data_IF_300917883288
#
_entry.id   IF_300917883288
#
_cell.length_a   1.000
_cell.length_b   1.000
_cell.length_c   1.000
_cell.angle_alpha   90.00
_cell.angle_beta   90.00
_cell.angle_gamma   90.00
#
_symmetry.space_group_name_H-M   'P 1'
#
loop_
_entity.id
_entity.type
_entity.pdbx_description
1 polymer ?
#
# COMPACT_ATOMS: atom_id res chain seq x y z
N UNK A 1 10.62 -81.46 42.09
CA UNK A 1 11.09 -80.31 42.57
C UNK A 1 12.89 -80.15 42.80
N UNK A 2 12.89 -80.11 41.21
CA UNK A 2 13.94 -78.48 41.54
C UNK A 2 15.15 -78.91 41.38
N UNK A 3 16.08 -79.42 40.27
CA UNK A 3 15.96 -78.36 38.89
C UNK A 3 16.63 -76.95 39.87
N UNK A 4 18.27 -75.96 39.81
CA UNK A 4 18.68 -75.06 39.39
C UNK A 4 19.31 -75.19 39.85
N UNK A 5 20.67 -75.47 39.03
CA UNK A 5 22.27 -74.54 38.59
C UNK A 5 23.46 -75.15 37.70
N UNK A 6 22.74 -74.72 36.90
CA UNK A 6 24.68 -74.96 36.27
C UNK A 6 24.61 -74.47 34.62
N UNK A 7 24.57 -73.27 34.72
CA UNK A 7 24.67 -72.72 33.28
C UNK A 7 26.45 -71.60 33.36
N UNK A 8 26.79 -72.01 33.30
CA UNK A 8 28.20 -70.72 33.32
C UNK A 8 28.20 -70.15 31.66
N UNK A 9 28.62 -69.04 31.95
CA UNK A 9 29.57 -68.19 30.73
C UNK A 9 29.87 -68.70 29.24
N UNK A 10 29.55 -67.79 28.74
CA UNK A 10 29.72 -66.77 27.40
C UNK A 10 28.92 -66.11 26.56
N UNK A 11 28.80 -65.04 26.56
CA UNK A 11 28.31 -63.80 26.07
C UNK A 11 29.98 -63.71 25.07
N UNK A 12 30.82 -64.24 24.47
CA UNK A 12 31.86 -63.48 23.80
C UNK A 12 31.74 -63.75 22.07
N UNK A 13 31.33 -62.43 21.72
CA UNK A 13 31.19 -61.93 20.37
C UNK A 13 32.75 -61.94 20.23
N UNK A 14 32.84 -63.70 19.24
CA UNK A 14 33.97 -64.10 18.95
C UNK A 14 33.23 -65.15 18.02
N UNK A 15 34.00 -65.88 16.70
CA UNK A 15 33.73 -66.98 16.00
C UNK A 15 32.01 -67.36 15.65
N UNK A 16 32.11 -66.26 14.60
CA UNK A 16 31.04 -66.29 13.16
C UNK A 16 32.12 -67.26 12.67
N UNK A 17 31.72 -68.32 13.13
CA UNK A 17 32.56 -69.63 12.51
C UNK A 17 32.01 -70.13 10.92
N UNK A 18 32.93 -68.91 10.11
CA UNK A 18 33.35 -68.81 8.46
C UNK A 18 33.66 -70.17 7.93
N UNK A 19 32.73 -71.37 8.35
CA UNK A 19 33.10 -72.24 7.70
C UNK A 19 32.19 -73.16 6.56
N UNK A 20 32.01 -72.27 5.45
CA UNK A 20 32.10 -72.98 3.86
C UNK A 20 31.86 -74.47 4.32
N UNK A 21 30.29 -74.51 3.80
CA UNK A 21 29.41 -76.24 2.74
C UNK A 21 29.23 -75.31 1.54
N UNK A 22 29.84 -74.28 0.93
CA UNK A 22 29.88 -73.59 -0.48
C UNK A 22 30.28 -75.02 -1.20
N UNK A 23 30.10 -76.14 -1.37
CA UNK A 23 30.58 -77.09 -2.04
C UNK A 23 30.53 -76.31 -3.79
N UNK A 24 31.61 -76.52 -3.90
CA UNK A 24 32.20 -76.13 -5.45
C UNK A 24 31.55 -77.10 -6.84
N UNK A 25 30.39 -76.51 -6.77
CA UNK A 25 29.35 -77.26 -8.04
C UNK A 25 28.26 -77.25 -7.40
N UNK A 26 27.61 -76.56 -6.68
CA UNK A 26 26.06 -76.22 -6.37
C UNK A 26 25.53 -75.00 -7.23
N UNK A 27 24.69 -75.41 -7.52
CA UNK A 27 23.66 -74.23 -8.58
C UNK A 27 23.44 -73.32 -7.59
N UNK A 28 24.08 -72.01 -7.46
CA UNK A 28 23.53 -71.58 -6.23
C UNK A 28 22.47 -70.76 -6.55
N UNK A 29 21.88 -70.67 -7.97
CA UNK A 29 20.55 -70.02 -7.96
C UNK A 29 19.31 -70.24 -7.31
N UNK A 30 18.71 -71.73 -7.54
CA UNK A 30 17.59 -72.97 -6.76
C UNK A 30 18.13 -72.42 -5.24
N UNK A 31 19.14 -72.03 -4.74
CA UNK A 31 19.10 -71.79 -3.23
C UNK A 31 18.43 -70.42 -2.54
N UNK A 32 19.00 -69.49 -3.33
CA UNK A 32 18.50 -68.00 -3.73
C UNK A 32 16.99 -67.90 -3.48
N UNK A 33 16.91 -68.59 -4.81
CA UNK A 33 15.17 -68.82 -5.04
C UNK A 33 14.24 -69.55 -4.36
N UNK A 34 14.84 -70.19 -3.33
CA UNK A 34 14.37 -71.22 -2.62
C UNK A 34 14.05 -69.77 -1.17
N UNK A 35 15.56 -69.65 -0.63
CA UNK A 35 15.26 -68.15 0.62
C UNK A 35 14.44 -67.52 0.02
N UNK A 36 14.25 -66.80 -1.06
CA UNK A 36 13.05 -65.84 -1.62
C UNK A 36 11.82 -66.33 -1.79
N UNK A 37 11.46 -67.29 -1.92
CA UNK A 37 10.42 -68.09 -1.94
C UNK A 37 9.82 -67.83 -0.82
N UNK A 38 10.25 -68.54 0.52
CA UNK A 38 9.98 -68.24 1.36
C UNK A 38 9.79 -67.09 2.13
N UNK A 39 10.73 -66.03 2.16
CA UNK A 39 10.29 -64.67 2.29
C UNK A 39 9.14 -63.96 1.78
N UNK A 40 8.48 -64.71 0.16
CA UNK A 40 7.30 -64.31 0.28
C UNK A 40 6.18 -65.32 0.69
N UNK A 41 5.95 -66.08 1.42
CA UNK A 41 4.85 -66.93 1.92
C UNK A 41 4.60 -65.45 2.95
N UNK A 42 3.20 -65.14 3.05
CA UNK A 42 2.16 -64.28 4.24
C UNK A 42 2.23 -64.71 5.58
N UNK A 43 3.19 -66.05 5.59
CA UNK A 43 2.91 -66.45 7.55
C UNK A 43 4.04 -66.79 8.05
N UNK A 44 4.90 -66.64 7.12
CA UNK A 44 6.05 -66.84 7.53
C UNK A 44 6.85 -66.24 9.26
N UNK A 45 7.32 -67.47 10.32
CA UNK A 45 7.57 -66.46 11.46
C UNK A 45 8.64 -65.37 11.31
N UNK A 46 8.97 -64.37 11.96
CA UNK A 46 10.27 -63.75 12.08
C UNK A 46 11.33 -64.00 12.38
N UNK A 47 11.64 -65.05 13.32
CA UNK A 47 13.03 -65.63 12.56
C UNK A 47 13.46 -66.34 12.05
N UNK A 48 12.02 -67.15 10.63
CA UNK A 48 12.71 -67.99 9.42
C UNK A 48 12.84 -66.81 8.29
N UNK A 49 12.32 -65.49 8.74
CA UNK A 49 12.44 -64.05 7.69
C UNK A 49 14.13 -63.84 7.83
N UNK A 50 14.48 -63.46 9.52
CA UNK A 50 16.09 -63.42 9.68
C UNK A 50 16.93 -64.44 8.62
N UNK A 51 16.72 -65.68 9.39
CA UNK A 51 17.65 -66.44 8.93
C UNK A 51 17.09 -66.62 7.37
N UNK A 52 16.59 -66.25 6.75
CA UNK A 52 16.22 -66.46 4.89
C UNK A 52 17.40 -65.03 4.71
N UNK A 53 16.97 -64.37 5.38
CA UNK A 53 17.96 -62.96 4.89
C UNK A 53 19.52 -63.41 5.27
N UNK A 54 19.63 -63.54 6.33
CA UNK A 54 21.15 -63.67 6.35
C UNK A 54 21.85 -65.24 5.82
N UNK A 55 20.93 -65.84 5.34
CA UNK A 55 21.34 -66.68 3.92
C UNK A 55 21.67 -65.67 2.96
N UNK A 56 20.72 -65.16 1.86
CA UNK A 56 20.56 -64.38 1.40
C UNK A 56 22.52 -63.57 1.10
N UNK A 57 22.33 -63.04 2.37
CA UNK A 57 23.77 -62.16 2.28
C UNK A 57 25.10 -62.71 2.33
N UNK A 58 24.78 -63.90 3.18
CA UNK A 58 26.19 -65.18 3.20
C UNK A 58 26.15 -65.55 1.84
N UNK A 59 25.13 -65.94 0.49
CA UNK A 59 24.98 -66.32 -0.32
C UNK A 59 25.71 -64.86 -0.97
N UNK A 60 24.87 -63.65 -1.08
CA UNK A 60 25.33 -62.61 -2.18
C UNK A 60 27.04 -62.29 -2.02
N UNK A 61 27.53 -62.88 -0.95
CA UNK A 61 28.94 -62.19 -0.38
C UNK A 61 30.12 -62.95 -1.41
N UNK A 62 29.45 -64.55 -1.53
CA UNK A 62 30.20 -65.28 -2.35
C UNK A 62 30.30 -66.01 -2.91
N UNK A 63 29.60 -65.05 -4.10
CA UNK A 63 30.06 -65.29 -5.62
C UNK A 63 30.68 -64.36 -6.54
N UNK A 64 31.08 -64.58 -7.46
CA UNK A 64 31.95 -63.76 -8.78
C UNK A 64 30.70 -62.55 -9.36
N UNK A 65 31.00 -61.81 -9.62
CA UNK A 65 30.73 -60.17 -10.42
C UNK A 65 29.83 -60.79 -11.53
N UNK A 66 30.35 -61.54 -12.48
CA UNK A 66 29.95 -62.62 -13.50
C UNK A 66 27.97 -63.06 -13.32
N UNK A 67 27.72 -63.83 -12.15
CA UNK A 67 26.60 -64.45 -12.29
C UNK A 67 25.55 -63.48 -11.31
N UNK A 68 26.14 -62.63 -10.97
CA UNK A 68 25.25 -61.72 -9.83
C UNK A 68 24.27 -61.24 -10.42
N UNK A 69 24.22 -59.96 -12.09
CA UNK A 69 22.83 -59.87 -12.75
C UNK A 69 21.60 -60.72 -13.05
N UNK A 70 22.40 -61.85 -13.48
CA UNK A 70 21.16 -62.77 -13.86
C UNK A 70 20.71 -63.55 -12.90
N UNK A 71 21.64 -63.65 -12.02
CA UNK A 71 20.71 -64.16 -10.27
C UNK A 71 19.68 -63.17 -9.77
N UNK A 72 20.13 -62.15 -9.81
CA UNK A 72 19.73 -60.51 -9.06
C UNK A 72 18.20 -60.48 -9.55
N UNK A 73 18.51 -60.53 -10.94
CA UNK A 73 17.33 -60.00 -12.18
C UNK A 73 16.34 -60.96 -12.20
N UNK A 74 16.46 -62.46 -11.66
CA UNK A 74 15.42 -63.20 -12.04
C UNK A 74 14.93 -64.32 -10.79
N UNK A 75 15.65 -64.21 -10.13
CA UNK A 75 15.40 -64.72 -8.56
C UNK A 75 14.59 -63.92 -7.21
N UNK A 76 13.47 -62.65 -7.94
CA UNK A 76 13.57 -61.94 -7.17
C UNK A 76 13.64 -61.33 -6.11
N UNK A 77 14.82 -61.37 -5.75
CA UNK A 77 15.59 -60.97 -4.44
C UNK A 77 15.71 -59.93 -4.34
N UNK A 78 15.80 -59.17 -5.79
CA UNK A 78 15.83 -56.94 -4.96
C UNK A 78 14.90 -57.10 -4.83
N UNK A 79 13.57 -57.45 -5.26
CA UNK A 79 11.82 -57.21 -5.21
C UNK A 79 11.10 -57.38 -3.50
N UNK A 80 12.00 -58.55 -3.11
CA UNK A 80 11.56 -59.08 -1.71
C UNK A 80 12.23 -58.45 -0.78
N UNK A 81 13.47 -58.00 -0.99
CA UNK A 81 14.40 -57.12 0.50
C UNK A 81 14.54 -55.83 -0.28
N UNK A 82 13.45 -55.19 -0.78
CA UNK A 82 13.64 -53.82 -1.37
C UNK A 82 11.96 -53.41 -0.20
N UNK A 83 10.98 -54.09 -0.42
CA UNK A 83 9.99 -54.60 -0.25
C UNK A 83 10.08 -54.74 1.52
N UNK A 84 10.86 -55.81 2.53
CA UNK A 84 11.37 -55.83 3.63
C UNK A 84 12.23 -54.62 4.23
N UNK A 85 13.24 -54.09 2.86
CA UNK A 85 13.68 -52.76 3.55
C UNK A 85 12.57 -51.63 4.24
N UNK A 86 11.85 -51.45 3.23
CA UNK A 86 10.90 -50.33 3.31
C UNK A 86 9.98 -51.13 4.30
N UNK A 87 9.50 -51.73 4.99
CA UNK A 87 8.29 -51.95 5.78
C UNK A 87 9.41 -52.20 6.93
N UNK A 88 10.73 -52.89 7.15
CA UNK A 88 11.48 -53.35 8.40
C UNK A 88 12.04 -52.21 8.75
N UNK A 89 12.36 -51.16 7.95
CA UNK A 89 13.60 -49.94 8.30
C UNK A 89 12.30 -49.01 8.87
N UNK A 90 10.55 -48.73 8.15
CA UNK A 90 10.01 -48.31 8.63
C UNK A 90 9.48 -48.18 10.22
N UNK A 91 9.30 -49.24 10.25
CA UNK A 91 8.68 -50.18 11.27
C UNK A 91 9.60 -49.62 12.54
N UNK A 92 11.02 -50.08 12.37
CA UNK A 92 12.46 -49.78 13.20
C UNK A 92 12.50 -48.50 13.82
N UNK A 93 12.00 -47.65 12.61
CA UNK A 93 12.01 -45.78 12.84
C UNK A 93 10.81 -45.76 13.09
N UNK A 94 9.56 -46.05 13.13
CA UNK A 94 8.07 -46.33 14.27
C UNK A 94 8.39 -46.65 15.40
N UNK A 95 9.45 -47.92 15.71
CA UNK A 95 9.53 -48.10 17.18
C UNK A 95 10.76 -47.06 17.30
N UNK A 96 11.48 -47.04 17.54
CA UNK A 96 12.61 -46.13 17.85
C UNK A 96 11.90 -44.48 17.93
N UNK A 97 11.28 -43.75 17.53
CA UNK A 97 10.51 -43.01 17.84
C UNK A 97 9.49 -43.14 19.10
N UNK A 98 8.73 -44.28 19.01
CA UNK A 98 7.77 -44.47 20.29
C UNK A 98 8.73 -44.67 21.83
N UNK A 99 10.09 -45.45 21.50
CA UNK A 99 10.65 -45.96 22.75
C UNK A 99 11.49 -44.98 23.12
N UNK A 100 12.25 -43.92 21.76
CA UNK A 100 13.54 -42.99 22.35
C UNK A 100 12.88 -42.00 22.31
N UNK A 101 13.22 -41.07 23.38
CA UNK A 101 12.49 -39.59 23.93
C UNK A 101 12.81 -38.99 22.57
N UNK A 102 11.97 -38.03 22.12
CA UNK A 102 11.68 -36.77 21.67
C UNK A 102 10.71 -36.66 20.83
N UNK A 103 9.94 -36.38 20.69
CA UNK A 103 7.89 -35.98 19.93
C UNK A 103 8.95 -34.44 18.79
N UNK A 104 9.47 -34.98 17.78
CA UNK A 104 9.79 -33.77 16.75
C UNK A 104 10.99 -34.23 15.90
N UNK A 105 11.54 -35.25 15.94
CA UNK A 105 12.87 -35.67 14.94
C UNK A 105 11.80 -36.18 13.70
N UNK A 106 11.67 -35.54 12.35
CA UNK A 106 11.66 -36.29 11.31
C UNK A 106 12.35 -37.72 11.00
N UNK A 107 11.60 -38.53 10.24
CA UNK A 107 12.37 -39.68 9.70
C UNK A 107 13.00 -39.53 8.74
N UNK A 108 14.06 -40.23 8.42
CA UNK A 108 15.29 -39.65 7.42
C UNK A 108 14.88 -40.33 6.55
N UNK A 109 14.05 -40.32 5.65
CA UNK A 109 13.31 -40.76 4.61
C UNK A 109 14.39 -40.79 2.78
N UNK A 110 15.23 -39.81 3.41
CA UNK A 110 16.33 -39.80 2.41
C UNK A 110 17.28 -40.73 2.61
N UNK A 111 17.94 -41.24 3.48
CA UNK A 111 18.90 -42.71 3.70
C UNK A 111 17.87 -44.20 3.41
N UNK A 112 16.79 -44.04 3.27
CA UNK A 112 15.98 -45.45 3.42
C UNK A 112 15.59 -45.06 2.13
N UNK A 113 15.53 -44.27 1.04
CA UNK A 113 15.06 -44.24 -0.57
C UNK A 113 16.66 -44.45 -0.92
N UNK A 114 17.54 -43.86 -0.77
CA UNK A 114 18.55 -43.87 -1.65
C UNK A 114 19.29 -45.17 -2.10
N UNK A 115 19.14 -46.12 -1.72
CA UNK A 115 19.23 -47.32 -2.20
C UNK A 115 18.33 -47.77 -3.59
N UNK A 116 17.17 -47.48 -3.35
CA UNK A 116 15.92 -48.12 -4.25
C UNK A 116 15.72 -47.12 -5.26
N UNK A 117 16.24 -45.52 -5.08
CA UNK A 117 16.47 -45.15 -6.08
C UNK A 117 17.67 -44.80 -6.67
N UNK A 118 18.48 -45.88 -6.28
CA UNK A 118 19.76 -46.09 -6.75
C UNK A 118 19.08 -47.98 -7.78
N UNK A 119 18.22 -48.43 -7.51
CA UNK A 119 18.09 -49.46 -8.36
C UNK A 119 17.16 -49.22 -9.50
N UNK A 120 16.16 -47.66 -9.14
CA UNK A 120 15.42 -47.14 -10.50
C UNK A 120 16.46 -46.51 -11.42
N UNK A 121 17.62 -46.33 -11.33
CA UNK A 121 18.67 -45.39 -12.31
C UNK A 121 19.49 -46.39 -12.61
N UNK A 122 19.63 -48.10 -12.45
CA UNK A 122 20.18 -49.01 -12.83
C UNK A 122 19.62 -49.20 -14.21
N UNK A 123 21.05 -49.99 -15.31
CA UNK A 123 21.20 -49.81 -16.26
C UNK A 123 20.22 -51.06 -17.13
N UNK A 124 20.09 -52.11 -16.05
CA UNK A 124 19.50 -53.35 -16.14
C UNK A 124 18.39 -53.05 -16.06
N UNK A 125 16.78 -53.11 -17.15
CA UNK A 125 15.44 -53.15 -17.11
C UNK A 125 14.71 -53.57 -15.94
N UNK A 126 15.27 -54.94 -15.25
CA UNK A 126 14.55 -55.61 -14.74
C UNK A 126 14.67 -55.04 -13.16
N UNK A 127 15.92 -54.45 -13.01
CA UNK A 127 16.17 -54.01 -11.60
C UNK A 127 15.71 -52.45 -11.67
N UNK A 128 16.33 -51.88 -12.99
CA UNK A 128 14.94 -50.68 -12.47
C UNK A 128 13.55 -50.51 -12.90
N UNK A 129 13.20 -51.72 -13.09
CA UNK A 129 11.51 -51.68 -12.78
C UNK A 129 11.20 -52.19 -11.29
N UNK A 130 12.24 -52.84 -10.95
CA UNK A 130 11.72 -53.33 -9.29
C UNK A 130 11.93 -51.68 -8.55
N UNK A 131 12.88 -51.23 -8.58
CA UNK A 131 13.07 -49.74 -8.28
C UNK A 131 11.80 -49.12 -8.62
N UNK A 132 11.78 -48.68 -9.51
CA UNK A 132 10.08 -48.17 -9.88
C UNK A 132 9.01 -48.82 -8.91
N UNK A 133 8.47 -50.18 -9.07
CA UNK A 133 7.33 -50.38 -8.82
C UNK A 133 7.67 -50.44 -6.57
N UNK A 134 8.94 -50.72 -6.73
CA UNK A 134 8.99 -50.30 -4.71
C UNK A 134 8.87 -48.99 -4.59
N UNK A 135 9.07 -47.94 -5.38
CA UNK A 135 8.86 -46.00 -4.95
C UNK A 135 7.80 -46.18 -5.28
N UNK A 136 6.72 -46.45 -6.22
CA UNK A 136 5.26 -46.02 -6.90
C UNK A 136 4.18 -46.60 -5.63
N UNK A 137 5.17 -48.06 -4.78
CA UNK A 137 4.23 -48.96 -3.62
C UNK A 137 4.37 -47.64 -2.73
N UNK A 138 5.34 -47.55 -2.34
CA UNK A 138 6.06 -46.54 -1.40
C UNK A 138 5.65 -45.00 -1.00
N UNK A 139 5.13 -44.54 -2.34
CA UNK A 139 4.55 -43.38 -2.47
C UNK A 139 3.23 -43.13 -2.22
N UNK A 140 2.61 -44.16 -2.80
CA UNK A 140 0.97 -44.30 -2.39
C UNK A 140 0.81 -44.60 -1.15
N UNK A 141 1.87 -44.94 0.00
CA UNK A 141 1.52 -45.43 1.27
C UNK A 141 1.86 -44.57 2.12
N UNK A 142 2.89 -43.46 1.73
CA UNK A 142 3.42 -42.65 2.97
C UNK A 142 3.61 -40.97 1.85
N UNK A 143 2.85 -40.41 2.13
CA UNK A 143 3.32 -38.95 1.68
C UNK A 143 4.63 -38.69 2.59
N UNK A 144 5.24 -38.64 3.29
CA UNK A 144 6.26 -38.02 3.71
C UNK A 144 7.48 -38.58 2.89
N UNK A 145 7.54 -39.85 2.33
CA UNK A 145 8.79 -40.36 0.90
C UNK A 145 8.84 -39.37 0.05
N UNK A 146 7.71 -38.77 -0.19
CA UNK A 146 7.51 -37.62 -1.19
C UNK A 146 8.57 -36.71 -0.75
N UNK A 147 8.63 -36.34 0.09
CA UNK A 147 9.42 -34.94 0.84
C UNK A 147 11.25 -35.37 0.89
N UNK A 148 11.27 -36.91 1.08
CA UNK A 148 12.84 -37.71 0.94
C UNK A 148 13.39 -37.47 -0.72
N UNK A 149 12.28 -38.00 -1.64
CA UNK A 149 12.54 -38.16 -2.94
C UNK A 149 13.03 -36.91 -3.39
N UNK A 150 12.44 -35.56 -2.84
CA UNK A 150 12.79 -34.23 -3.49
C UNK A 150 14.09 -34.03 -2.89
N UNK A 151 14.57 -34.41 -1.26
CA UNK A 151 15.77 -33.96 -0.94
C UNK A 151 16.70 -34.81 -1.53
N UNK A 152 16.58 -36.05 -2.40
CA UNK A 152 17.29 -36.52 -2.93
C UNK A 152 17.69 -36.19 -4.13
N UNK A 153 16.86 -35.37 -5.02
CA UNK A 153 17.15 -34.19 -6.29
C UNK A 153 16.78 -35.24 -7.58
N UNK A 154 15.59 -36.40 -7.17
CA UNK A 154 14.95 -36.90 -8.19
C UNK A 154 15.06 -36.76 -9.47
N UNK A 155 14.35 -35.00 -9.54
CA UNK A 155 14.37 -34.48 -10.74
C UNK A 155 15.33 -33.84 -11.80
N UNK A 156 16.66 -33.21 -10.40
CA UNK A 156 17.58 -32.65 -11.50
C UNK A 156 18.37 -34.21 -12.10
N UNK A 157 18.77 -35.35 -11.46
CA UNK A 157 19.17 -36.21 -12.09
C UNK A 157 18.76 -37.01 -13.33
N UNK A 158 17.07 -37.36 -13.48
CA UNK A 158 16.55 -37.68 -14.43
C UNK A 158 16.32 -36.61 -15.55
N UNK A 159 16.25 -34.80 -15.25
CA UNK A 159 16.96 -34.11 -16.33
C UNK A 159 18.13 -34.31 -16.83
N UNK A 160 18.96 -34.73 -15.86
CA UNK A 160 20.61 -35.28 -16.58
C UNK A 160 20.41 -36.29 -17.28
N UNK A 161 19.66 -37.69 -17.06
CA UNK A 161 19.42 -38.19 -17.72
C UNK A 161 19.14 -38.28 -19.05
N UNK A 162 17.79 -37.42 -19.16
CA UNK A 162 17.27 -36.68 -20.54
C UNK A 162 17.88 -36.28 -21.48
N UNK A 163 18.66 -35.39 -20.83
CA UNK A 163 19.92 -34.35 -21.47
C UNK A 163 21.25 -35.26 -22.11
N UNK A 164 21.06 -36.55 -21.27
CA UNK A 164 22.35 -37.64 -22.14
C UNK A 164 21.86 -38.15 -22.71
N UNK A 165 19.96 -38.91 -23.03
CA UNK A 165 19.89 -39.43 -23.94
C UNK A 165 19.38 -38.93 -25.24
N UNK A 166 19.08 -37.59 -25.24
CA UNK A 166 18.51 -36.65 -25.90
C UNK A 166 19.45 -35.28 -26.39
N UNK A 167 20.98 -35.31 -26.64
CA UNK A 167 21.82 -34.44 -26.76
C UNK A 167 21.54 -33.05 -27.35
N UNK A 168 22.23 -32.12 -27.17
CA UNK A 168 22.19 -30.79 -27.95
C UNK A 168 22.97 -31.03 -29.01
N UNK A 169 22.63 -30.13 -29.82
CA UNK A 169 23.38 -29.78 -31.23
C UNK A 169 24.98 -29.25 -30.91
N UNK A 170 24.96 -28.49 -29.55
CA UNK A 170 25.77 -28.01 -29.61
C UNK A 170 26.76 -28.90 -28.62
N UNK A 171 26.62 -29.87 -27.85
CA UNK A 171 27.63 -30.74 -27.10
C UNK A 171 27.65 -32.06 -28.37
N UNK A 172 27.05 -32.20 -29.39
CA UNK A 172 27.45 -33.37 -30.49
C UNK A 172 28.88 -33.20 -30.52
N UNK A 173 29.62 -31.56 -31.03
CA UNK A 173 30.88 -31.51 -31.61
C UNK A 173 31.94 -31.57 -31.05
N UNK A 174 31.88 -31.81 -29.42
CA UNK A 174 33.29 -32.25 -28.58
C UNK A 174 33.31 -33.43 -27.21
N UNK A 175 32.40 -34.48 -28.21
CA UNK A 175 32.29 -35.82 -27.50
C UNK A 175 32.35 -36.82 -28.65
N UNK A 176 33.53 -37.35 -29.43
CA UNK A 176 34.17 -37.85 -30.04
C UNK A 176 34.84 -38.47 -29.93
N UNK A 177 34.56 -39.47 -28.46
CA UNK A 177 35.51 -40.71 -28.51
C UNK A 177 35.40 -41.27 -27.25
N UNK A 178 34.65 -42.11 -26.44
CA UNK A 178 33.72 -42.51 -25.67
C UNK A 178 32.63 -43.00 -26.22
N UNK A 179 32.14 -44.35 -25.81
CA UNK A 179 30.79 -45.35 -25.91
C UNK A 179 30.48 -45.06 -24.62
N UNK A 180 29.09 -43.80 -25.23
CA UNK A 180 28.40 -43.57 -23.88
C UNK A 180 27.52 -44.61 -24.13
N UNK A 181 27.27 -45.63 -23.06
CA UNK A 181 26.50 -46.34 -22.55
C UNK A 181 24.65 -46.06 -23.35
N UNK A 182 24.44 -46.38 -24.22
CA UNK A 182 22.91 -44.85 -24.03
C UNK A 182 21.89 -46.33 -23.47
N UNK A 183 21.37 -45.74 -21.96
CA UNK A 183 20.81 -45.68 -21.15
C UNK A 183 19.43 -46.61 -21.65
N UNK A 184 18.82 -47.77 -21.56
CA UNK A 184 17.49 -48.24 -22.27
C UNK A 184 16.52 -47.58 -22.33
N UNK A 185 15.80 -47.51 -23.58
CA UNK A 185 14.57 -46.79 -23.32
C UNK A 185 13.53 -47.05 -22.13
N UNK A 186 13.38 -48.41 -21.84
CA UNK A 186 12.98 -48.89 -20.92
C UNK A 186 13.22 -48.46 -18.99
N UNK A 187 14.32 -47.97 -18.81
CA UNK A 187 15.23 -47.27 -17.85
C UNK A 187 14.59 -45.91 -17.44
N UNK A 188 14.85 -45.69 -18.82
CA UNK A 188 13.82 -43.97 -19.22
C UNK A 188 12.66 -44.24 -18.89
N UNK A 189 12.05 -44.88 -19.37
CA UNK A 189 10.38 -45.24 -19.25
C UNK A 189 10.05 -45.30 -17.79
N UNK A 190 11.04 -45.80 -17.28
CA UNK A 190 10.65 -46.15 -15.67
C UNK A 190 10.68 -45.15 -14.49
N UNK A 191 12.55 -44.41 -15.06
CA UNK A 191 12.38 -43.39 -13.97
C UNK A 191 10.90 -41.96 -14.31
N UNK A 192 11.13 -41.79 -15.78
CA UNK A 192 9.68 -40.48 -16.15
C UNK A 192 8.27 -40.86 -15.56
N UNK A 193 7.98 -42.25 -15.50
CA UNK A 193 6.72 -43.04 -14.61
C UNK A 193 6.74 -42.59 -12.90
N UNK A 194 7.86 -42.72 -12.37
CA UNK A 194 8.33 -42.25 -11.05
C UNK A 194 7.91 -40.61 -10.93
N UNK A 195 8.97 -40.26 -11.50
CA UNK A 195 8.64 -38.02 -11.55
C UNK A 195 7.51 -38.08 -11.94
N UNK A 196 6.57 -38.40 -12.75
CA UNK A 196 5.16 -37.80 -13.24
C UNK A 196 4.44 -38.39 -12.22
N UNK A 197 4.35 -39.93 -11.27
CA UNK A 197 3.69 -39.81 -10.04
C UNK A 197 4.34 -38.58 -8.67
N UNK A 198 5.53 -38.49 -8.43
CA UNK A 198 5.77 -37.45 -7.60
C UNK A 198 5.06 -36.30 -7.60
N UNK A 199 5.57 -35.81 -9.41
CA UNK A 199 4.64 -34.43 -9.59
C UNK A 199 3.12 -33.82 -8.56
N UNK A 200 2.10 -35.46 -9.93
CA UNK A 200 1.18 -35.85 -9.22
C UNK A 200 0.55 -35.60 -8.14
N UNK A 201 1.45 -36.06 -7.24
CA UNK A 201 1.04 -35.96 -5.64
C UNK A 201 1.83 -35.52 -4.52
N UNK A 202 2.81 -34.03 -5.29
CA UNK A 202 3.01 -33.13 -4.07
C UNK A 202 3.18 -31.92 -4.72
N UNK A 203 2.46 -30.89 -4.28
CA UNK A 203 2.22 -29.68 -4.91
C UNK A 203 3.66 -28.70 -4.50
N UNK A 204 4.65 -29.93 -3.25
CA UNK A 204 6.29 -28.77 -3.43
C UNK A 204 7.06 -29.11 -3.91
N UNK A 205 6.82 -30.17 -5.11
CA UNK A 205 7.28 -30.75 -6.18
C UNK A 205 7.55 -29.75 -7.15
N UNK A 206 7.06 -29.30 -7.86
CA UNK A 206 6.68 -28.28 -8.83
C UNK A 206 7.77 -27.14 -9.17
N UNK A 207 7.92 -26.27 -7.43
CA UNK A 207 8.84 -25.54 -7.50
C UNK A 207 10.44 -26.18 -7.87
N UNK A 208 10.36 -27.65 -7.55
CA UNK A 208 12.13 -28.00 -7.77
C UNK A 208 12.27 -28.42 -9.40
N UNK A 209 10.91 -28.70 -10.11
CA UNK A 209 11.13 -29.05 -11.83
C UNK A 209 11.51 -28.36 -12.67
N UNK A 210 12.49 -27.02 -12.35
CA UNK A 210 12.87 -25.76 -13.64
C UNK A 210 13.45 -26.36 -14.71
N UNK A 211 14.73 -27.55 -14.40
CA UNK A 211 15.26 -27.95 -14.95
C UNK A 211 14.82 -28.97 -15.64
N UNK A 212 13.76 -29.94 -14.90
CA UNK A 212 13.53 -31.13 -15.76
C UNK A 212 11.92 -30.60 -16.93
N UNK A 213 11.82 -29.66 -16.22
CA UNK A 213 10.58 -28.44 -17.10
C UNK A 213 11.30 -28.03 -18.38
N UNK A 214 12.07 -27.16 -18.23
CA UNK A 214 13.55 -27.48 -19.22
C UNK A 214 13.68 -28.46 -20.30
N UNK A 215 14.20 -29.14 -19.77
CA UNK A 215 15.04 -30.86 -20.95
C UNK A 215 13.55 -31.44 -21.44
N UNK A 216 12.51 -31.77 -20.70
CA UNK A 216 11.47 -31.93 -21.13
C UNK A 216 10.48 -31.12 -22.52
N UNK A 217 11.13 -30.02 -22.62
CA UNK A 217 10.62 -28.87 -23.30
C UNK A 217 11.40 -29.15 -24.77
N UNK A 218 12.62 -28.81 -24.34
CA UNK A 218 13.86 -29.16 -25.29
C UNK A 218 13.53 -30.59 -26.29
N UNK A 219 13.08 -31.12 -25.35
CA UNK A 219 13.37 -32.80 -25.91
C UNK A 219 11.72 -33.45 -26.91
N UNK A 220 10.91 -32.07 -26.32
CA UNK A 220 9.48 -32.54 -26.95
C UNK A 220 9.67 -32.21 -28.54
N UNK A 221 10.64 -31.07 -28.74
CA UNK A 221 11.06 -30.76 -30.12
C UNK A 221 11.63 -31.70 -31.12
N UNK A 222 12.80 -32.49 -30.07
CA UNK A 222 13.59 -33.62 -30.91
C UNK A 222 12.66 -34.78 -31.57
N UNK A 223 11.09 -34.55 -31.27
CA UNK A 223 10.60 -36.24 -32.06
C UNK A 223 10.90 -37.66 -31.06
N UNK A 224 10.74 -37.46 -29.73
CA UNK A 224 11.07 -38.39 -28.98
C UNK A 224 10.49 -39.99 -29.33
N UNK A 225 10.41 -41.18 -28.79
CA UNK A 225 9.75 -41.84 -29.06
C UNK A 225 8.73 -42.19 -28.51
N UNK A 226 7.48 -42.49 -29.14
CA UNK A 226 6.07 -42.52 -28.86
C UNK A 226 5.09 -42.35 -27.46
N UNK A 227 5.64 -43.28 -26.58
CA UNK A 227 5.61 -43.31 -25.01
C UNK A 227 6.32 -41.99 -24.06
N UNK A 228 7.83 -42.03 -24.61
CA UNK A 228 8.35 -41.05 -24.00
C UNK A 228 7.61 -39.38 -24.00
N UNK A 229 7.12 -39.78 -25.11
CA UNK A 229 6.50 -38.31 -25.49
C UNK A 229 5.28 -38.14 -25.17
N UNK A 230 4.78 -39.24 -24.28
CA UNK A 230 3.02 -39.24 -23.89
C UNK A 230 3.41 -38.67 -22.35
N UNK A 231 4.45 -39.37 -21.58
CA UNK A 231 4.69 -39.16 -20.20
C UNK A 231 5.33 -37.74 -20.22
N UNK A 232 6.15 -37.14 -20.94
CA UNK A 232 6.60 -35.98 -21.18
C UNK A 232 5.62 -34.35 -21.18
N UNK A 233 4.42 -35.01 -22.33
CA UNK A 233 3.36 -34.31 -22.59
C UNK A 233 2.26 -34.10 -20.97
N UNK A 234 2.31 -35.39 -20.35
CA UNK A 234 1.51 -35.36 -19.52
C UNK A 234 2.43 -34.60 -17.97
N UNK A 235 3.49 -34.61 -18.21
CA UNK A 235 4.04 -33.94 -17.31
C UNK A 235 4.25 -32.66 -17.66
N UNK A 236 4.53 -32.21 -18.51
CA UNK A 236 4.39 -30.98 -18.75
C UNK A 236 3.09 -29.96 -18.71
N UNK A 237 2.10 -30.94 -18.95
CA UNK A 237 0.63 -30.21 -18.80
C UNK A 237 0.35 -29.80 -17.30
N UNK A 238 1.07 -30.89 -16.43
CA UNK A 238 0.66 -30.27 -15.07
C UNK A 238 1.48 -29.59 -13.89
N UNK A 239 2.75 -29.38 -14.92
CA UNK A 239 3.22 -28.11 -14.86
C UNK A 239 2.65 -26.36 -15.26
N UNK A 240 1.91 -26.49 -16.11
CA UNK A 240 1.58 -25.63 -16.96
C UNK A 240 0.58 -25.31 -16.74
N UNK A 241 -0.52 -26.40 -16.06
CA UNK A 241 -2.20 -26.20 -15.40
C UNK A 241 -2.08 -25.03 -13.96
N UNK A 242 -0.80 -25.39 -12.44
CA UNK A 242 -0.61 -24.98 -11.76
C UNK A 242 0.04 -23.35 -11.86
N UNK A 243 1.48 -23.28 -12.86
CA UNK A 243 1.71 -21.95 -13.29
C UNK A 243 0.88 -20.62 -13.33
N UNK A 244 -0.43 -21.35 -14.35
CA UNK A 244 -1.43 -20.28 -14.44
C UNK A 244 -2.24 -20.08 -13.48
N UNK A 245 -2.23 -20.76 -12.40
CA UNK A 245 -3.34 -20.88 -11.12
C UNK A 245 -2.41 -19.91 -10.10
N UNK A 246 -1.02 -20.10 -10.12
CA UNK A 246 0.00 -18.70 -9.29
C UNK A 246 -0.47 -17.86 -9.23
N UNK A 247 -0.42 -17.61 -10.82
CA UNK A 247 0.12 -16.05 -11.54
C UNK A 247 -1.55 -15.88 -11.52
N UNK A 248 -2.41 -15.99 -11.70
CA UNK A 248 -3.94 -15.99 -11.31
C UNK A 248 -4.02 -15.63 -9.99
N UNK A 249 -3.56 -15.73 -8.86
CA UNK A 249 -3.65 -16.00 -7.18
C UNK A 249 -2.58 -14.49 -6.97
N UNK A 250 -1.69 -14.51 -7.63
CA UNK A 250 -0.34 -13.14 -7.24
C UNK A 250 -1.30 -12.15 -7.86
N UNK A 251 -1.87 -12.17 -9.35
CA UNK A 251 -2.68 -10.97 -9.96
C UNK A 251 -3.60 -10.43 -9.22
N UNK A 252 -4.56 -11.64 -8.43
CA UNK A 252 -5.75 -11.06 -8.06
C UNK A 252 -5.63 -10.08 -6.51
N UNK A 253 -4.46 -10.47 -5.83
CA UNK A 253 -4.10 -10.07 -4.65
C UNK A 253 -2.85 -8.96 -4.81
N UNK A 254 -2.74 -8.60 -5.99
CA UNK A 254 -2.20 -7.22 -6.53
C UNK A 254 -3.38 -5.96 -6.94
N UNK A 255 -4.47 -6.66 -7.46
CA UNK A 255 -5.70 -5.91 -7.80
C UNK A 255 -6.51 -5.25 -6.22
N UNK A 256 -6.15 -7.16 -5.38
CA UNK A 256 -6.92 -6.60 -3.97
C UNK A 256 -6.68 -5.07 -3.19
N UNK A 257 -5.24 -5.55 -3.65
CA UNK A 257 -3.99 -4.31 -2.80
C UNK A 257 -4.39 -2.87 -3.20
N UNK A 258 -4.48 -2.95 -4.61
CA UNK A 258 -4.42 -1.64 -5.22
C UNK A 258 -5.96 -0.81 -5.11
N UNK A 259 -6.87 -2.02 -5.12
CA UNK A 259 -8.69 -2.20 -4.94
C UNK A 259 -8.62 -0.77 -3.08
N UNK A 260 -8.28 -1.75 -2.37
CA UNK A 260 -7.57 -1.41 -1.54
C UNK A 260 -7.07 0.16 -1.14
N UNK A 261 -6.33 1.00 -1.79
CA UNK A 261 -5.68 1.96 -1.69
C UNK A 261 -6.49 2.85 -2.51
N UNK A 262 -6.79 3.05 -3.41
CA UNK A 262 -7.98 3.32 -3.87
C UNK A 262 -9.15 3.27 -3.23
N UNK A 263 -9.44 2.50 -2.74
CA UNK A 263 -10.80 2.91 -1.59
C UNK A 263 -10.35 3.78 -0.02
N UNK A 264 -9.04 3.41 0.66
CA UNK A 264 -8.24 4.46 1.02
C UNK A 264 -8.31 6.33 0.76
N UNK A 265 -8.05 5.98 -0.31
CA UNK A 265 -7.73 7.55 -1.06
C UNK A 265 -9.28 8.30 -1.33
N UNK A 266 -10.61 7.44 -1.80
CA UNK A 266 -11.77 7.70 -1.84
C UNK A 266 -12.52 8.31 -0.35
N UNK A 267 -12.05 7.51 0.62
CA UNK A 267 -12.22 7.88 2.01
C UNK A 267 -11.82 9.14 2.50
N UNK A 268 -10.29 9.43 2.10
CA UNK A 268 -9.52 10.52 2.50
C UNK A 268 -9.96 11.83 1.68
N UNK A 269 -10.34 11.55 0.33
CA UNK A 269 -11.33 12.64 -0.50
C UNK A 269 -12.61 13.16 -0.26
N UNK A 270 -13.43 12.27 0.04
CA UNK A 270 -14.96 12.35 0.58
C UNK A 270 -14.30 13.44 2.24
N UNK A 271 -13.20 12.55 3.09
CA UNK A 271 -13.55 13.89 4.55
C UNK A 271 -13.24 15.33 4.27
N UNK A 272 -11.98 15.40 3.29
CA UNK A 272 -11.50 16.64 2.89
C UNK A 272 -12.72 17.64 2.06
N UNK A 273 -13.92 16.85 1.16
CA UNK A 273 -15.14 17.41 0.79
C UNK A 273 -16.26 17.72 1.87
N UNK A 274 -16.19 16.98 2.60
CA UNK A 274 -17.23 17.52 3.91
C UNK A 274 -16.40 18.37 5.16
N UNK A 275 -14.79 18.41 4.75
CA UNK A 275 -14.61 19.31 5.64
C UNK A 275 -14.51 21.02 4.85
N UNK A 276 -14.25 21.37 3.86
CA UNK A 276 -14.58 21.86 2.89
C UNK A 276 -15.77 22.41 2.89
N UNK A 277 -16.92 21.61 2.70
CA UNK A 277 -18.13 21.83 2.69
C UNK A 277 -18.50 22.78 3.98
N UNK A 278 -18.37 21.92 5.43
CA UNK A 278 -18.29 23.02 6.81
C UNK A 278 -17.52 24.22 6.64
N UNK A 279 -16.31 24.58 5.91
CA UNK A 279 -15.87 25.57 6.04
C UNK A 279 -16.43 26.39 4.83
N UNK A 280 -16.97 26.39 4.04
CA UNK A 280 -17.81 26.95 3.04
C UNK A 280 -19.03 27.78 4.02
N UNK A 281 -19.71 26.65 4.70
CA UNK A 281 -20.73 27.03 5.57
C UNK A 281 -20.78 28.16 7.03
N UNK A 282 -19.38 28.01 7.22
CA UNK A 282 -19.14 29.46 8.40
C UNK A 282 -19.34 30.10 7.77
N UNK A 283 -18.30 30.14 6.31
CA UNK A 283 -18.21 31.52 5.60
C UNK A 283 -19.19 32.26 5.34
N UNK A 284 -20.33 31.37 4.44
CA UNK A 284 -21.58 31.66 4.09
C UNK A 284 -22.10 32.42 5.59
N UNK A 285 -22.46 31.76 6.42
CA UNK A 285 -23.25 32.46 7.99
C UNK A 285 -22.10 33.57 8.12
N UNK A 286 -20.70 33.90 8.19
CA UNK A 286 -20.34 35.27 8.77
C UNK A 286 -20.36 36.69 7.78
N UNK A 287 -20.95 35.94 5.96
CA UNK A 287 -21.14 36.88 5.21
C UNK A 287 -22.46 37.46 5.16
N UNK A 288 -23.63 36.17 5.79
CA UNK A 288 -24.41 36.76 5.79
C UNK A 288 -24.75 37.99 7.43
N UNK A 289 -24.32 37.22 8.50
CA UNK A 289 -23.72 38.31 9.16
C UNK A 289 -23.24 39.78 9.04
N UNK A 290 -22.36 39.86 8.40
CA UNK A 290 -21.73 40.87 7.76
C UNK A 290 -22.83 41.82 7.46
N UNK A 291 -23.51 41.33 5.99
CA UNK A 291 -24.64 41.83 5.27
C UNK A 291 -25.72 42.14 6.28
N UNK A 292 -26.00 41.17 7.19
CA UNK A 292 -26.97 42.19 8.37
C UNK A 292 -26.57 43.43 8.73
N UNK A 293 -25.38 43.43 9.24
CA UNK A 293 -24.87 44.65 9.79
C UNK A 293 -25.04 46.23 8.56
N UNK A 294 -24.50 45.74 7.73
CA UNK A 294 -24.67 46.61 6.86
C UNK A 294 -25.97 46.88 6.39
N UNK A 295 -26.92 46.42 6.37
CA UNK A 295 -28.36 46.78 5.97
C UNK A 295 -28.87 47.95 7.25
N UNK A 296 -28.24 47.24 8.35
CA UNK A 296 -28.61 47.61 9.52
C UNK A 296 -28.13 49.06 10.02
N UNK A 297 -26.72 49.19 9.29
CA UNK A 297 -25.57 50.99 9.51
C UNK A 297 -26.73 51.55 8.20
N UNK A 298 -27.13 50.80 6.87
CA UNK A 298 -27.92 51.60 5.91
C UNK A 298 -29.11 52.47 6.77
N UNK A 299 -30.10 51.84 7.03
CA UNK A 299 -31.18 51.98 7.48
C UNK A 299 -30.81 53.14 8.65
N UNK A 300 -30.03 53.31 9.33
CA UNK A 300 -29.41 54.30 10.34
C UNK A 300 -28.96 55.39 9.73
N UNK A 301 -28.53 55.30 8.45
CA UNK A 301 -27.72 56.21 7.41
C UNK A 301 -29.04 57.17 6.72
N UNK A 302 -30.16 56.12 6.61
CA UNK A 302 -31.08 56.96 6.01
C UNK A 302 -32.18 57.94 6.89
N UNK A 303 -32.08 56.91 8.26
CA UNK A 303 -33.08 58.04 9.30
C UNK A 303 -32.13 58.95 10.00
N UNK A 304 -30.99 59.36 9.79
CA UNK A 304 -29.89 60.08 10.29
C UNK A 304 -30.52 61.21 8.89
N UNK A 305 -30.33 60.94 7.88
CA UNK A 305 -30.38 61.65 6.11
C UNK A 305 -31.85 62.27 6.37
N UNK A 306 -32.86 61.21 6.79
CA UNK A 306 -34.17 61.98 7.00
C UNK A 306 -34.45 63.29 8.38
N UNK A 307 -33.46 63.28 9.22
CA UNK A 307 -33.37 64.06 10.06
C UNK A 307 -32.64 65.24 9.87
N UNK A 308 -32.02 65.18 9.32
CA UNK A 308 -31.28 66.16 8.30
C UNK A 308 -32.05 66.95 7.45
N UNK A 309 -32.48 66.27 6.61
CA UNK A 309 -33.61 66.77 5.59
C UNK A 309 -34.44 67.46 6.61
N UNK A 310 -34.98 67.05 7.65
CA UNK A 310 -36.60 67.22 8.12
C UNK A 310 -35.92 68.89 8.87
N UNK A 311 -34.64 68.98 9.45
CA UNK A 311 -33.94 69.99 10.17
C UNK A 311 -33.86 71.51 9.46
N UNK A 312 -33.71 71.08 8.00
CA UNK A 312 -33.72 71.75 6.94
C UNK A 312 -34.88 73.20 6.30
N UNK A 313 -35.73 72.72 7.00
CA UNK A 313 -36.82 73.85 7.08
C UNK A 313 -36.97 74.68 7.86
N UNK A 314 -35.78 75.33 7.71
CA UNK A 314 -35.80 77.52 8.05
C UNK A 314 -34.92 77.79 7.39
N UNK A 315 -35.36 77.94 5.90
CA UNK A 315 -35.56 78.58 4.78
C UNK A 315 -35.79 80.37 5.38
N UNK A 316 -35.55 80.79 6.14
CA UNK A 316 -35.52 82.24 6.46
C UNK A 316 -34.26 82.50 7.63
N UNK A 317 -33.41 83.15 6.91
CA UNK A 317 -32.00 82.99 7.87
C UNK A 317 -32.71 85.00 8.37
N UNK A 318 -33.05 85.00 9.66
CA UNK A 318 -33.50 85.90 11.02
C UNK A 318 -32.94 85.07 12.02
N UNK A 319 -31.07 85.54 12.71
CA UNK A 319 -30.79 85.60 13.56
C UNK A 319 -30.67 86.46 14.09
N UNK A 320 -30.97 86.25 15.69
CA UNK A 320 -30.60 87.19 17.15
C UNK A 320 -29.41 86.23 17.69
N UNK A 321 -28.72 87.54 18.55
CA UNK A 321 -27.63 87.20 19.22
C UNK A 321 -27.71 88.42 20.43
N UNK A 322 -27.36 87.96 21.53
CA UNK A 322 -26.98 88.69 22.39
C UNK A 322 -25.94 88.49 23.95
N UNK A 323 -25.37 89.54 24.98
CA UNK A 323 -24.08 89.24 25.59
C UNK A 323 -22.78 88.43 25.06
N UNK A 324 -21.64 88.53 25.55
CA UNK A 324 -20.53 87.42 24.72
C UNK A 324 -19.87 88.06 23.62
N UNK A 325 -19.22 87.19 23.31
CA UNK A 325 -18.42 87.18 21.61
C UNK A 325 -18.89 86.58 21.08
N UNK A 326 -19.34 86.71 19.35
CA UNK A 326 -20.21 85.95 19.01
C UNK A 326 -19.20 85.81 17.33
N UNK A 327 -18.97 84.54 16.43
CA UNK A 327 -18.23 84.72 15.31
C UNK A 327 -19.54 84.38 14.53
N UNK A 328 -20.31 84.66 13.59
CA UNK A 328 -21.26 84.34 12.61
C UNK A 328 -21.30 84.27 10.91
N UNK A 329 -21.07 83.43 10.53
CA UNK A 329 -20.81 83.51 9.01
C UNK A 329 -21.75 83.23 7.86
N UNK A 330 -22.53 83.79 7.10
CA UNK A 330 -23.83 83.72 5.95
C UNK A 330 -23.12 83.68 4.44
N UNK A 331 -23.38 82.47 4.52
CA UNK A 331 -22.59 82.08 2.96
C UNK A 331 -24.37 81.85 1.97
N UNK A 332 -24.17 82.65 0.90
CA UNK A 332 -25.08 82.73 -0.32
C UNK A 332 -27.08 82.44 -0.10
N UNK A 333 -27.78 82.87 -0.84
CA UNK A 333 -29.33 83.08 -0.56
C UNK A 333 -29.90 84.23 -0.52
N UNK A 334 -31.04 84.30 -0.42
CA UNK A 334 -32.18 85.66 -0.46
C UNK A 334 -31.81 86.26 0.83
N UNK A 335 -31.86 87.48 1.31
CA UNK A 335 -32.69 87.66 2.40
C UNK A 335 -31.75 87.33 4.00
N UNK A 336 -30.79 87.80 4.10
CA UNK A 336 -30.20 87.53 5.15
C UNK A 336 -30.66 88.93 6.64
N UNK A 337 -31.12 88.51 7.56
CA UNK A 337 -31.33 89.48 8.80
C UNK A 337 -30.35 88.73 9.85
N UNK A 338 -29.76 90.36 10.32
CA UNK A 338 -29.38 90.05 11.93
C UNK A 338 -29.59 90.71 12.46
N UNK A 339 -29.80 90.71 13.79
CA UNK A 339 -29.88 91.49 14.94
C UNK A 339 -29.05 91.00 15.73
N UNK A 340 -28.20 92.18 16.80
CA UNK A 340 -26.74 92.49 17.35
C UNK A 340 -26.98 92.94 18.87
N UNK A 341 -27.54 92.34 19.91
CA UNK A 341 -27.87 93.25 20.85
C UNK A 341 -26.99 92.99 22.02
N UNK A 342 -26.12 94.00 22.26
CA UNK A 342 -25.19 94.46 23.48
C UNK A 342 -23.78 93.22 23.39
N UNK A 343 -23.55 92.91 22.69
CA UNK A 343 -22.23 91.79 22.74
C UNK A 343 -21.08 93.03 22.78
N UNK A 344 -19.77 92.20 23.39
CA UNK A 344 -18.88 92.41 23.47
C UNK A 344 -17.82 92.22 22.47
N UNK A 345 -17.87 91.14 21.64
CA UNK A 345 -17.28 91.39 19.73
C UNK A 345 -18.17 90.43 19.58
N UNK A 346 -18.32 90.88 18.32
CA UNK A 346 -19.38 90.38 17.27
C UNK A 346 -18.20 90.52 16.07
N UNK A 347 -18.14 89.17 15.09
CA UNK A 347 -17.25 88.96 13.98
C UNK A 347 -18.71 88.40 13.41
N UNK A 348 -18.89 89.66 12.19
CA UNK A 348 -20.13 88.58 11.49
C UNK A 348 -19.25 88.73 9.64
N UNK A 349 -19.56 87.91 9.33
CA UNK A 349 -19.07 87.40 7.97
C UNK A 349 -20.44 87.21 7.15
N UNK A 350 -20.25 87.87 6.19
CA UNK A 350 -21.24 87.75 4.55
C UNK A 350 -20.58 87.84 3.35
N UNK A 351 -21.39 86.56 2.84
CA UNK A 351 -20.69 86.08 1.31
C UNK A 351 -21.80 85.98 0.38
N UNK A 352 -21.99 87.03 -0.28
CA UNK A 352 -23.08 87.31 -0.92
C UNK A 352 -24.44 87.59 -0.55
N UNK A 353 -25.60 87.14 -1.07
CA UNK A 353 -26.84 87.71 -0.37
C UNK A 353 -27.72 88.89 -1.38
N UNK A 354 -28.93 88.77 -1.19
CA UNK A 354 -29.38 89.86 -2.05
C UNK A 354 -29.79 91.16 -2.04
N UNK A 355 -30.32 90.74 -0.34
CA UNK A 355 -31.15 91.51 0.19
C UNK A 355 -30.92 91.19 1.85
N UNK A 356 -29.78 91.65 2.53
CA UNK A 356 -28.91 91.96 3.57
C UNK A 356 -29.10 93.24 4.88
N UNK A 357 -30.05 92.88 5.63
CA UNK A 357 -30.28 93.79 7.04
C UNK A 357 -29.52 93.56 8.50
N UNK A 358 -28.73 94.08 8.54
CA UNK A 358 -27.65 93.94 9.85
C UNK A 358 -28.42 94.99 10.79
N UNK A 359 -29.18 94.72 12.00
CA UNK A 359 -29.18 95.64 12.94
C UNK A 359 -28.52 95.43 14.48
N UNK A 360 -27.42 96.54 14.62
CA UNK A 360 -26.69 96.44 15.83
C UNK A 360 -27.19 97.95 16.63
N UNK A 361 -27.34 97.14 18.27
CA UNK A 361 -28.31 97.67 19.47
C UNK A 361 -27.10 97.61 20.12
N UNK A 362 -26.23 98.77 20.49
CA UNK A 362 -25.18 98.38 21.61
C UNK A 362 -24.13 97.29 21.38
N UNK A 363 -22.86 97.42 22.01
CA UNK A 363 -21.82 96.50 22.43
C UNK A 363 -20.74 97.36 21.82
N UNK A 364 -19.40 96.87 22.31
CA UNK A 364 -17.97 97.31 21.66
C UNK A 364 -17.54 96.38 20.67
N UNK A 365 -16.80 97.00 19.98
CA UNK A 365 -15.27 95.87 19.43
C UNK A 365 -15.50 94.72 18.36
N UNK A 366 -16.86 95.32 17.65
CA UNK A 366 -17.63 94.24 16.54
C UNK A 366 -17.08 94.53 15.18
N UNK A 367 -17.02 93.40 14.59
CA UNK A 367 -16.37 93.66 12.96
C UNK A 367 -17.19 92.81 12.05
N UNK A 368 -17.49 93.80 11.17
CA UNK A 368 -18.95 93.10 10.20
C UNK A 368 -17.66 92.94 8.87
N UNK A 369 -17.73 92.52 8.00
CA UNK A 369 -16.93 92.15 7.10
C UNK A 369 -18.21 91.00 6.00
N UNK A 370 -18.17 92.51 4.72
CA UNK A 370 -19.05 91.71 3.70
C UNK A 370 -18.46 91.75 2.21
N UNK A 371 -18.60 90.27 1.72
CA UNK A 371 -17.85 90.32 0.10
C UNK A 371 -19.26 89.91 -0.34
N UNK A 372 -19.66 91.03 -1.29
CA UNK A 372 -20.35 90.57 -2.04
C UNK A 372 -21.91 91.15 -2.11
N UNK A 373 -22.65 91.02 -3.05
CA UNK A 373 -24.47 91.06 -2.47
C UNK A 373 -25.06 92.07 -3.32
N UNK A 374 -26.36 92.28 -3.40
CA UNK A 374 -26.99 93.20 -3.48
C UNK A 374 -27.95 93.91 -2.67
N UNK A 375 -28.35 95.28 -2.06
CA UNK A 375 -28.85 95.98 -0.92
C UNK A 375 -28.86 95.24 0.20
N UNK A 376 -27.35 96.28 0.39
CA UNK A 376 -27.41 96.21 1.89
C UNK A 376 -27.82 97.33 3.15
N UNK A 377 -28.44 96.59 4.03
CA UNK A 377 -29.13 98.03 5.03
C UNK A 377 -28.27 97.63 6.35
N UNK A 378 -27.40 98.38 6.59
CA UNK A 378 -26.19 98.42 7.98
C UNK A 378 -26.91 99.80 9.16
N UNK A 379 -27.99 99.27 9.71
CA UNK A 379 -28.22 100.09 11.04
C UNK A 379 -27.56 99.63 12.53
N UNK A 380 -26.33 100.92 12.99
CA UNK A 380 -25.92 100.42 14.56
C UNK A 380 -26.68 101.78 15.18
N UNK A 381 -27.16 101.58 16.41
CA UNK A 381 -27.28 102.60 17.20
C UNK A 381 -26.29 101.95 18.63
N UNK A 382 -25.87 103.15 19.07
CA UNK A 382 -24.29 103.32 20.25
C UNK A 382 -23.27 102.25 19.43
N UNK A 383 -22.81 102.48 18.53
CA UNK A 383 -21.69 101.50 18.36
C UNK A 383 -20.03 102.30 18.62
N UNK A 384 -19.62 101.54 19.54
CA UNK A 384 -18.16 101.53 20.31
C UNK A 384 -16.98 100.73 19.25
N UNK A 385 -16.05 101.40 19.14
CA UNK A 385 -14.87 100.60 18.54
C UNK A 385 -15.58 99.58 17.13
N UNK A 386 -16.48 99.84 16.31
CA UNK A 386 -16.60 99.02 15.60
C UNK A 386 -15.81 99.47 14.19
N UNK A 387 -15.57 97.59 13.73
CA UNK A 387 -14.76 98.35 11.94
C UNK A 387 -15.69 97.04 11.12
N UNK A 388 -15.80 98.28 10.20
CA UNK A 388 -17.11 97.42 8.92
C UNK A 388 -15.96 97.48 7.29
N UNK A 389 -16.20 95.88 6.80
CA UNK A 389 -15.03 96.17 5.84
C UNK A 389 -16.00 95.36 4.69
N UNK A 390 -16.27 96.10 3.46
CA UNK A 390 -16.98 95.51 2.48
C UNK A 390 -16.02 95.74 0.96
N UNK A 391 -16.07 94.67 0.55
CA UNK A 391 -15.46 93.52 -0.92
C UNK A 391 -16.67 93.76 -1.92
N UNK A 392 -17.11 94.41 -2.94
CA UNK A 392 -17.93 94.17 -3.69
C UNK A 392 -19.04 94.27 -3.12
N UNK A 393 -20.20 94.44 -4.42
CA UNK A 393 -21.52 94.27 -4.13
C UNK A 393 -22.40 95.87 -4.75
N UNK A 394 -23.37 96.41 -4.24
CA UNK A 394 -24.01 97.45 -5.08
C UNK A 394 -25.22 97.62 -4.22
N UNK A 395 -25.37 98.93 -3.88
CA UNK A 395 -27.33 99.53 -2.75
C UNK A 395 -26.19 99.71 -1.38
N UNK A 396 -24.96 99.92 -0.49
CA UNK A 396 -25.28 99.75 0.48
C UNK A 396 -26.06 101.38 1.21
N UNK A 397 -26.55 100.89 1.94
CA UNK A 397 -27.58 101.90 3.13
C UNK A 397 -26.80 101.85 5.05
N UNK A 398 -25.94 102.48 5.25
CA UNK A 398 -25.39 102.24 6.37
C UNK A 398 -26.17 103.71 7.21
N UNK A 399 -27.02 103.41 8.51
CA UNK A 399 -26.97 104.42 9.56
C UNK A 399 -26.58 104.36 10.51
N UNK A 400 -25.83 105.28 11.03
CA UNK A 400 -25.17 105.10 12.57
C UNK A 400 -26.07 106.37 13.21
N UNK A 401 -26.07 106.16 14.62
CA UNK A 401 -26.96 106.33 15.54
C UNK A 401 -26.36 106.41 16.88
N UNK A 402 -25.92 107.71 17.46
CA UNK A 402 -25.18 107.39 19.04
C UNK A 402 -23.85 108.13 19.09
N UNK A 403 -23.26 107.78 19.94
CA UNK A 403 -22.11 107.80 20.12
C UNK A 403 -21.08 106.94 19.37
N UNK A 404 -20.57 107.62 17.86
CA UNK A 404 -19.58 107.14 17.08
C UNK A 404 -18.16 107.05 17.29
N UNK A 405 -17.79 106.60 18.37
CA UNK A 405 -16.41 106.43 19.30
C UNK A 405 -16.00 105.29 18.29
N UNK A 406 -14.46 106.09 17.30
CA UNK A 406 -13.65 105.15 16.68
C UNK A 406 -14.74 104.18 15.78
N UNK A 407 -15.72 104.72 14.73
CA UNK A 407 -16.29 103.81 14.19
C UNK A 407 -15.25 103.49 12.71
N UNK A 408 -15.05 102.90 12.11
CA UNK A 408 -14.09 102.93 10.83
C UNK A 408 -14.82 101.83 9.42
N UNK A 409 -14.86 102.58 8.67
CA UNK A 409 -15.23 101.81 7.16
C UNK A 409 -14.74 102.02 6.02
N UNK A 410 -14.34 100.43 6.02
CA UNK A 410 -13.14 100.53 4.28
C UNK A 410 -14.04 99.79 3.61
N UNK A 411 -14.60 100.59 2.40
CA UNK A 411 -14.65 100.25 0.91
C UNK A 411 -15.12 101.67 0.51
N UNK A 412 -15.97 101.35 -0.76
CA UNK A 412 -16.91 102.47 -1.47
C UNK A 412 -18.09 102.45 -1.33
N UNK A 413 -18.94 102.67 -0.08
CA UNK A 413 -20.10 102.51 0.05
C UNK A 413 -20.88 103.72 -0.94
N UNK A 414 -21.93 103.23 -1.36
CA UNK A 414 -22.77 104.41 -2.41
C UNK A 414 -23.50 105.30 -1.74
N UNK A 415 -23.77 105.06 -0.27
CA UNK A 415 -24.53 106.29 0.57
C UNK A 415 -24.11 106.19 1.95
N UNK A 416 -24.07 106.60 2.83
CA UNK A 416 -23.40 106.27 4.26
C UNK A 416 -24.15 107.83 5.04
N UNK A 417 -25.38 107.80 5.71
CA UNK A 417 -26.18 108.45 6.23
C UNK A 417 -25.43 108.46 8.48
N UNK A 418 -25.19 109.68 8.58
CA UNK A 418 -24.81 109.83 9.91
C UNK A 418 -26.02 110.78 10.78
N UNK A 419 -26.82 109.81 11.33
CA UNK A 419 -27.43 110.45 12.46
C UNK A 419 -27.08 110.79 13.78
N UNK A 420 -26.86 112.09 14.10
CA UNK A 420 -26.41 112.56 15.46
C UNK A 420 -27.88 112.71 16.51
#
# INVERSE_FOLDING_TARGET
>A
MEKDNQRQDNLTVSEISIRTQIQPGNDVRPQITQHVGRLRLPEISDDDKIESLIQLIILSVSFAEGEQNGIVATSGVVETVSGLMLTLCGAVIEVIQQRGCETGEQTDWRTLLSPIVSLLFNSDEKISEIGKQSLLKAIVQNAEILHGLLQLGIFDEASDLLNLTFPSQQTAQQQSSQQQSILPQQVLLNILEVVEKIIRQSEESIKKTDKLKKSAERIKQLKPPRQIKSILNSILSILEDEQEQDEIIQRERLIQEELQQAHEQVRLAQEQVRTAEQAKIKTEERVAAVEGQIQNKDAEINRLQQIIDQSHVISGYDASWSGGSHKVYFHGGQDHKAHVHSCERCNIHFQGGQDNKVHFQGGIGSKVHFQGGTDLKLHFQGPENCKMHFQGGKNYEITLQGSERNVTIHGRPEQVLFTQ
#
